data_IF_298597990378
#
_entry.id   IF_298597990378
#
_cell.length_a   1.000
_cell.length_b   1.000
_cell.length_c   1.000
_cell.angle_alpha   90.00
_cell.angle_beta   90.00
_cell.angle_gamma   90.00
#
_symmetry.space_group_name_H-M   'P 1'
#
loop_
_entity.id
_entity.type
_entity.pdbx_description
1 polymer ?
#
# COMPACT_ATOMS: atom_id res chain seq x y z
N UNK A 1 8.50 35.85 2.38
CA UNK A 1 9.65 34.92 1.40
C UNK A 1 9.89 33.58 2.41
N UNK A 2 9.68 32.42 2.15
CA UNK A 2 10.48 31.72 3.01
C UNK A 2 11.70 31.47 2.25
N UNK A 3 12.45 31.76 3.52
CA UNK A 3 14.26 31.40 3.65
C UNK A 3 14.60 29.89 2.85
N UNK A 4 14.73 30.43 1.86
CA UNK A 4 15.55 29.06 0.92
C UNK A 4 17.17 29.25 1.42
N UNK A 5 17.65 27.53 1.87
CA UNK A 5 19.44 27.85 2.09
C UNK A 5 19.74 26.73 1.67
N UNK A 6 21.50 26.51 1.62
CA UNK A 6 22.02 25.80 1.29
C UNK A 6 22.06 24.80 2.26
N UNK A 7 21.80 23.42 2.11
CA UNK A 7 22.08 22.47 3.20
C UNK A 7 23.64 22.21 2.83
N UNK A 8 24.93 22.65 3.51
CA UNK A 8 26.22 22.54 3.01
C UNK A 8 26.82 22.02 4.37
N UNK A 9 27.52 21.33 4.02
CA UNK A 9 28.90 20.83 5.39
C UNK A 9 29.93 22.02 5.94
N UNK A 10 29.80 22.14 7.10
CA UNK A 10 30.72 23.20 7.91
C UNK A 10 32.28 22.91 7.90
N UNK A 11 32.46 21.75 7.10
CA UNK A 11 33.65 20.89 7.46
C UNK A 11 34.62 21.35 5.68
N UNK A 12 33.97 21.26 4.93
CA UNK A 12 34.29 21.18 3.25
C UNK A 12 33.62 21.94 2.68
N UNK A 13 32.42 22.64 3.26
CA UNK A 13 31.48 23.05 2.25
C UNK A 13 30.55 22.60 1.43
N UNK A 14 30.91 21.23 1.08
CA UNK A 14 30.33 20.57 0.30
C UNK A 14 28.82 20.66 0.61
N UNK A 15 28.12 19.84 -0.40
CA UNK A 15 26.39 19.64 0.05
C UNK A 15 26.42 18.20 0.87
N UNK A 16 25.09 18.08 1.21
CA UNK A 16 24.60 17.36 2.13
C UNK A 16 23.26 16.36 2.31
N UNK A 17 23.62 15.57 2.31
CA UNK A 17 21.76 14.52 1.74
C UNK A 17 21.70 13.93 3.18
N UNK A 18 20.25 14.34 3.13
CA UNK A 18 19.05 13.26 4.03
C UNK A 18 19.57 12.01 4.26
N UNK A 19 19.48 11.56 5.27
CA UNK A 19 19.40 10.04 5.45
C UNK A 19 18.64 9.51 6.48
N UNK A 20 17.83 9.17 6.26
CA UNK A 20 16.94 8.79 7.36
C UNK A 20 16.62 7.92 8.37
N UNK A 21 17.56 6.83 7.82
CA UNK A 21 18.09 5.68 8.73
C UNK A 21 19.30 5.88 9.93
N UNK A 22 19.71 6.99 9.60
CA UNK A 22 20.84 7.54 10.63
C UNK A 22 20.46 8.86 10.87
N UNK A 23 18.85 8.86 10.72
CA UNK A 23 19.06 10.63 10.99
C UNK A 23 19.72 11.58 11.18
N UNK A 24 20.40 11.68 9.65
CA UNK A 24 22.09 12.61 9.70
C UNK A 24 21.17 13.26 8.00
N UNK A 25 22.60 14.52 8.27
CA UNK A 25 22.94 14.69 6.98
C UNK A 25 24.16 14.31 6.67
N UNK A 26 24.51 14.08 5.86
CA UNK A 26 25.55 13.28 5.24
C UNK A 26 26.42 14.23 3.97
N UNK A 27 27.79 14.56 4.33
CA UNK A 27 28.16 14.40 3.47
C UNK A 27 29.23 13.94 2.10
N UNK A 28 28.53 13.56 0.94
CA UNK A 28 29.19 12.71 -0.12
C UNK A 28 30.77 12.92 -0.46
N UNK A 29 31.17 14.38 -0.12
CA UNK A 29 32.54 14.76 -0.34
C UNK A 29 34.07 14.35 0.85
N UNK A 30 33.33 14.32 1.95
CA UNK A 30 34.26 14.23 3.17
C UNK A 30 34.01 13.41 4.34
N UNK A 31 32.43 12.56 3.91
CA UNK A 31 32.30 11.68 4.72
C UNK A 31 31.13 12.46 6.02
N UNK A 32 31.94 13.29 6.36
CA UNK A 32 31.27 14.01 7.91
C UNK A 32 29.48 13.80 7.93
N UNK A 33 29.35 13.47 8.94
CA UNK A 33 27.72 13.28 9.03
C UNK A 33 27.11 13.96 10.39
N UNK A 34 26.04 14.91 10.05
CA UNK A 34 25.51 15.82 11.24
C UNK A 34 24.10 15.37 11.36
N UNK A 35 23.87 14.59 12.90
CA UNK A 35 22.80 14.57 13.32
C UNK A 35 21.76 15.77 12.98
N UNK A 36 20.41 15.00 12.37
CA UNK A 36 19.19 15.43 12.43
C UNK A 36 18.65 16.21 13.94
N UNK A 37 18.91 15.64 14.82
CA UNK A 37 18.74 16.58 16.05
C UNK A 37 20.09 15.75 16.66
N UNK A 38 20.25 17.41 17.69
CA UNK A 38 21.18 17.35 18.53
C UNK A 38 21.09 16.16 20.10
N UNK A 39 21.70 15.53 20.25
CA UNK A 39 20.81 14.23 21.18
C UNK A 39 19.75 13.55 21.05
N UNK A 40 18.95 13.29 19.91
CA UNK A 40 18.42 12.70 19.20
C UNK A 40 18.29 11.41 19.72
N UNK A 41 16.83 11.08 20.60
CA UNK A 41 17.11 9.45 20.63
C UNK A 41 17.58 8.81 19.54
N UNK A 42 17.97 7.31 19.78
CA UNK A 42 18.46 5.84 19.36
C UNK A 42 16.72 6.13 18.43
N UNK A 43 17.07 5.46 17.26
CA UNK A 43 15.56 4.82 16.04
C UNK A 43 15.26 4.02 16.96
N UNK A 44 13.44 4.36 17.38
CA UNK A 44 12.68 3.16 17.71
C UNK A 44 13.22 1.63 17.44
N UNK A 45 12.98 0.87 18.01
CA UNK A 45 13.31 -0.34 18.06
C UNK A 45 13.22 -1.52 16.49
N UNK A 46 13.61 -1.89 15.76
CA UNK A 46 13.74 -2.41 14.69
C UNK A 46 12.17 -3.07 14.57
N UNK A 47 11.04 -3.24 13.64
CA UNK A 47 9.85 -4.33 13.55
C UNK A 47 9.93 -5.37 14.10
N UNK A 48 9.36 -5.63 14.96
CA UNK A 48 9.63 -7.24 15.82
C UNK A 48 9.12 -8.38 14.86
N UNK A 49 9.01 -8.54 13.41
CA UNK A 49 8.52 -9.56 13.11
C UNK A 49 8.36 -10.75 13.54
N UNK A 50 7.77 -11.58 14.03
CA UNK A 50 8.06 -12.58 14.44
C UNK A 50 6.45 -13.88 14.19
N UNK A 51 7.21 -15.03 13.11
CA UNK A 51 6.42 -15.71 12.61
C UNK A 51 6.31 -16.91 13.47
N UNK A 52 4.92 -17.50 13.50
CA UNK A 52 4.37 -18.72 14.45
C UNK A 52 4.46 -19.88 13.27
N UNK A 53 5.61 -20.66 13.68
CA UNK A 53 5.80 -21.80 12.07
C UNK A 53 4.42 -22.86 12.46
N UNK A 54 3.49 -23.35 11.52
CA UNK A 54 2.79 -24.67 11.74
C UNK A 54 3.50 -25.68 12.26
N UNK A 55 2.71 -26.41 13.39
CA UNK A 55 2.94 -27.69 13.79
C UNK A 55 3.00 -28.51 12.98
N UNK A 56 3.90 -29.46 12.93
CA UNK A 56 3.38 -30.91 12.21
C UNK A 56 2.98 -31.68 13.09
N UNK A 57 2.45 -32.91 12.84
CA UNK A 57 2.18 -33.76 14.20
C UNK A 57 2.12 -35.18 12.98
N UNK A 58 3.15 -36.20 13.40
CA UNK A 58 3.01 -37.18 12.80
C UNK A 58 2.72 -37.02 11.15
N UNK A 59 3.27 -35.90 10.13
CA UNK A 59 3.22 -35.43 9.25
C UNK A 59 1.80 -35.16 8.45
N UNK A 60 0.76 -34.52 9.78
CA UNK A 60 -0.36 -33.52 9.23
C UNK A 60 0.08 -32.55 9.68
N UNK A 61 -0.70 -31.41 9.06
CA UNK A 61 -0.81 -29.88 10.10
C UNK A 61 -1.61 -29.88 10.74
N UNK A 62 -1.43 -29.26 12.17
CA UNK A 62 -2.03 -28.88 13.15
C UNK A 62 -2.80 -27.37 12.85
N UNK A 63 -4.13 -27.31 12.60
CA UNK A 63 -4.92 -26.50 12.00
C UNK A 63 -6.19 -25.57 13.79
N UNK A 64 -5.86 -25.55 14.13
CA UNK A 64 -6.28 -25.56 15.52
C UNK A 64 -7.02 -24.72 15.56
N UNK A 65 -6.19 -23.17 15.16
CA UNK A 65 -6.05 -22.13 14.81
C UNK A 65 -7.32 -21.29 13.58
N UNK A 66 -7.77 -22.20 12.99
CA UNK A 66 -8.74 -22.22 11.44
C UNK A 66 -9.55 -22.99 11.68
N UNK A 67 -9.89 -23.48 12.71
CA UNK A 67 -10.59 -24.90 12.64
C UNK A 67 -12.32 -24.91 12.76
N UNK A 68 -12.40 -23.48 13.28
CA UNK A 68 -13.97 -22.92 13.05
C UNK A 68 -14.58 -22.29 12.12
N UNK A 69 -15.10 -23.05 11.46
CA UNK A 69 -15.42 -21.94 10.46
C UNK A 69 -16.64 -21.49 10.44
N UNK A 70 -17.22 -20.49 9.58
CA UNK A 70 -18.23 -19.57 10.01
C UNK A 70 -18.69 -19.13 8.71
N UNK A 71 -19.70 -18.65 7.87
CA UNK A 71 -20.52 -18.50 6.85
C UNK A 71 -19.41 -17.04 6.12
N UNK A 72 -18.96 -17.57 4.91
CA UNK A 72 -17.81 -16.55 4.27
C UNK A 72 -18.62 -15.36 3.96
N UNK A 73 -18.66 -14.48 4.37
CA UNK A 73 -19.17 -12.64 3.66
C UNK A 73 -18.05 -11.72 3.54
N UNK A 74 -18.13 -11.21 2.43
CA UNK A 74 -17.57 -10.05 2.09
C UNK A 74 -18.07 -8.72 3.27
N UNK A 75 -17.00 -8.26 3.57
CA UNK A 75 -17.20 -6.94 4.41
C UNK A 75 -18.14 -5.72 4.13
N UNK A 76 -19.19 -5.91 4.58
CA UNK A 76 -20.47 -4.72 4.35
C UNK A 76 -20.02 -3.62 5.50
N UNK A 77 -18.91 -2.79 4.98
CA UNK A 77 -18.42 -1.13 5.88
C UNK A 77 -19.07 -0.43 4.68
N UNK A 78 -19.61 0.58 5.20
CA UNK A 78 -19.82 1.90 4.46
C UNK A 78 -18.68 2.58 3.30
N UNK A 79 -17.60 2.38 3.78
CA UNK A 79 -16.50 3.01 2.86
C UNK A 79 -16.15 2.20 1.52
N UNK A 80 -16.66 0.87 1.85
CA UNK A 80 -16.54 -0.10 0.48
C UNK A 80 -17.77 0.21 -0.35
N UNK A 81 -18.65 0.87 -0.34
CA UNK A 81 -19.97 1.25 -0.81
C UNK A 81 -19.36 1.99 -2.23
N UNK A 82 -20.11 1.96 -3.29
CA UNK A 82 -19.86 2.83 -4.26
C UNK A 82 -19.89 4.71 -4.06
N UNK A 83 -21.12 4.91 -3.49
CA UNK A 83 -21.31 6.03 -3.00
C UNK A 83 -19.86 6.81 -2.30
N UNK A 84 -19.36 6.04 -1.18
CA UNK A 84 -18.46 6.85 -0.93
C UNK A 84 -16.59 6.56 -1.53
N UNK A 85 -16.66 5.30 -2.23
CA UNK A 85 -15.34 4.96 -3.00
C UNK A 85 -15.44 5.99 -4.22
N UNK A 86 -16.82 6.62 -4.63
CA UNK A 86 -16.77 7.73 -5.56
C UNK A 86 -16.31 9.20 -5.68
N UNK A 87 -15.86 9.17 -4.30
CA UNK A 87 -15.12 10.66 -3.46
C UNK A 87 -13.73 10.47 -4.28
N UNK A 88 -13.10 11.77 -4.90
CA UNK A 88 -11.83 11.70 -5.00
C UNK A 88 -11.39 12.18 -3.65
N UNK A 89 -10.15 12.00 -3.46
CA UNK A 89 -9.11 12.40 -2.16
C UNK A 89 -9.96 13.72 -1.83
N UNK A 90 -9.37 14.88 -2.83
CA UNK A 90 -9.70 16.05 -2.52
C UNK A 90 -10.94 16.55 -1.95
N UNK A 91 -11.81 15.90 -2.25
CA UNK A 91 -13.29 15.68 -1.55
C UNK A 91 -13.53 14.89 -0.57
N UNK A 92 -13.02 14.37 0.11
CA UNK A 92 -12.44 13.60 0.91
C UNK A 92 -12.25 14.17 2.08
N UNK A 93 -11.06 14.58 1.85
CA UNK A 93 -9.98 16.16 2.37
C UNK A 93 -11.15 16.89 2.90
N UNK A 94 -12.10 17.85 1.91
CA UNK A 94 -12.64 19.23 2.31
C UNK A 94 -14.12 18.42 3.69
N UNK A 95 -14.13 17.05 3.32
CA UNK A 95 -15.59 17.05 4.47
C UNK A 95 -14.68 17.10 5.69
N UNK A 96 -13.61 15.87 5.73
CA UNK A 96 -13.16 14.57 7.16
C UNK A 96 -12.17 16.05 7.38
N UNK A 97 -11.13 16.84 6.90
CA UNK A 97 -9.55 17.53 6.88
C UNK A 97 -10.23 18.63 6.09
N UNK A 98 -10.73 19.50 6.40
CA UNK A 98 -10.57 20.75 5.90
C UNK A 98 -9.22 21.56 5.32
N UNK A 99 -8.89 21.58 6.75
CA UNK A 99 -7.37 22.33 6.97
C UNK A 99 -6.42 21.53 6.02
N UNK A 100 -6.27 20.89 5.91
CA UNK A 100 -5.55 19.88 4.78
C UNK A 100 -5.75 20.26 3.55
N UNK A 101 -6.56 20.01 3.11
CA UNK A 101 -7.71 20.16 1.76
C UNK A 101 -6.74 21.73 1.68
N UNK A 102 -7.75 22.54 2.44
CA UNK A 102 -7.03 24.07 1.88
C UNK A 102 -5.60 24.54 1.79
N UNK A 103 -4.79 23.93 2.30
CA UNK A 103 -3.41 23.59 2.27
C UNK A 103 -2.76 23.38 1.09
N UNK A 104 -3.05 22.78 0.53
CA UNK A 104 -2.83 21.62 -0.75
C UNK A 104 -3.68 22.38 -2.07
N UNK A 105 -4.85 22.68 -1.76
CA UNK A 105 -5.08 23.23 -3.00
C UNK A 105 -4.79 25.01 -3.03
N UNK A 106 -4.11 25.22 -1.84
CA UNK A 106 -3.36 26.57 -2.29
C UNK A 106 -1.64 26.58 -1.87
N UNK A 107 -1.36 25.18 -2.58
CA UNK A 107 -0.04 25.18 -3.03
C UNK A 107 0.48 26.21 -4.24
N UNK A 108 1.73 26.87 -4.02
CA UNK A 108 1.67 27.60 -4.75
C UNK A 108 3.25 27.06 -5.38
N UNK A 109 3.52 27.32 -6.81
CA UNK A 109 5.07 27.32 -7.21
C UNK A 109 5.43 28.51 -6.97
N UNK A 110 6.47 27.47 -5.93
CA UNK A 110 7.87 28.59 -5.67
C UNK A 110 9.26 28.55 -6.67
N UNK A 111 9.40 29.85 -7.41
CA UNK A 111 10.90 30.06 -7.80
C UNK A 111 12.20 29.96 -7.22
N UNK A 112 12.89 29.37 -7.16
CA UNK A 112 13.89 28.80 -6.17
C UNK A 112 15.52 28.82 -6.94
N UNK A 113 16.09 30.42 -6.55
CA UNK A 113 17.74 30.56 -6.92
C UNK A 113 18.36 29.17 -6.27
N UNK A 114 19.39 28.64 -6.72
CA UNK A 114 20.50 27.12 -6.09
C UNK A 114 21.36 28.37 -5.85
N UNK A 115 21.84 28.31 -4.72
CA UNK A 115 22.28 28.84 -4.20
C UNK A 115 24.18 28.10 -4.46
N UNK A 116 23.95 27.31 -5.33
CA UNK A 116 25.44 26.19 -5.32
C UNK A 116 25.93 26.63 -6.62
N UNK A 117 24.55 26.79 -7.85
CA UNK A 117 25.32 26.69 -9.04
C UNK A 117 24.66 28.02 -9.64
N UNK A 118 23.89 29.18 -9.17
CA UNK A 118 23.20 30.36 -10.10
C UNK A 118 21.60 29.61 -10.36
N UNK A 119 21.40 28.55 -10.97
CA UNK A 119 20.25 28.32 -11.66
C UNK A 119 18.94 28.75 -10.80
N UNK A 120 18.17 29.04 -11.65
CA UNK A 120 16.93 28.89 -10.94
C UNK A 120 16.33 27.72 -11.39
N UNK A 121 15.07 27.26 -10.21
CA UNK A 121 14.61 26.57 -11.06
C UNK A 121 12.74 26.53 -10.23
N UNK A 122 11.77 25.59 -10.69
CA UNK A 122 10.71 25.58 -9.76
C UNK A 122 10.58 24.44 -8.81
N UNK A 123 9.40 24.78 -7.65
CA UNK A 123 9.04 23.69 -6.86
C UNK A 123 7.48 23.78 -5.99
N UNK A 124 7.24 23.08 -5.47
CA UNK A 124 5.94 23.62 -4.25
C UNK A 124 6.00 23.59 -2.91
N UNK A 125 5.21 24.94 -2.67
CA UNK A 125 4.91 25.46 -1.34
C UNK A 125 4.81 24.29 -0.45
N UNK A 126 4.83 23.30 -0.25
CA UNK A 126 4.96 22.02 0.51
C UNK A 126 5.92 21.32 0.83
N UNK A 127 7.09 21.42 -0.12
CA UNK A 127 8.27 20.67 -0.05
C UNK A 127 9.32 21.32 1.43
N UNK A 128 9.81 20.49 1.55
CA UNK A 128 11.03 20.85 2.55
C UNK A 128 12.09 20.65 2.07
N UNK A 129 12.38 19.81 1.14
CA UNK A 129 13.76 19.98 0.35
C UNK A 129 13.61 19.77 -0.94
N UNK A 130 14.40 20.48 -1.82
CA UNK A 130 14.29 20.48 -3.40
C UNK A 130 15.69 20.28 -3.72
N UNK A 131 15.80 19.83 -4.78
CA UNK A 131 17.22 19.10 -5.61
C UNK A 131 16.85 19.99 -6.41
N UNK A 132 18.08 20.91 -7.10
CA UNK A 132 18.24 21.67 -8.20
C UNK A 132 18.46 20.70 -9.28
N UNK A 133 17.90 21.07 -10.45
CA UNK A 133 18.09 19.89 -11.84
C UNK A 133 19.35 19.82 -12.54
N UNK A 134 19.84 21.50 -12.19
CA UNK A 134 20.92 21.32 -13.20
C UNK A 134 22.57 21.00 -12.43
N UNK A 135 22.23 20.78 -10.71
CA UNK A 135 23.62 20.25 -9.98
C UNK A 135 23.34 19.02 -9.05
N UNK A 136 22.03 18.60 -8.94
CA UNK A 136 21.62 17.87 -8.16
C UNK A 136 21.86 18.24 -6.53
N UNK A 137 22.07 19.14 -6.47
CA UNK A 137 22.48 19.58 -4.66
C UNK A 137 20.88 20.19 -3.97
N UNK A 138 21.05 19.68 -2.72
CA UNK A 138 19.67 19.80 -2.16
C UNK A 138 19.63 21.49 -1.39
N UNK A 139 18.37 21.79 -1.34
CA UNK A 139 18.16 22.49 -0.41
C UNK A 139 16.84 22.78 0.18
N UNK A 140 17.23 23.61 1.62
CA UNK A 140 16.27 23.26 2.34
C UNK A 140 14.90 24.80 2.17
N UNK A 141 13.98 24.54 3.01
CA UNK A 141 12.82 25.53 2.96
C UNK A 141 12.99 26.04 4.78
N UNK A 142 13.79 26.76 5.14
CA UNK A 142 13.85 27.26 6.49
C UNK A 142 13.23 27.04 7.33
N UNK A 143 11.39 26.98 7.14
CA UNK A 143 10.17 27.16 8.34
C UNK A 143 9.48 25.31 8.24
N UNK A 144 10.30 25.00 7.30
CA UNK A 144 9.82 23.77 7.18
C UNK A 144 10.97 22.18 7.71
N UNK A 145 12.13 22.60 7.07
CA UNK A 145 13.25 21.76 7.36
C UNK A 145 13.81 22.17 8.61
N UNK A 146 12.95 21.71 10.11
CA UNK A 146 13.05 21.58 11.23
C UNK A 146 12.56 20.01 11.69
N UNK A 147 12.73 19.79 12.46
CA UNK A 147 12.88 18.41 13.69
C UNK A 147 11.44 18.50 14.60
N UNK A 148 10.70 17.29 13.89
CA UNK A 148 9.36 17.65 14.22
C UNK A 148 8.09 18.70 14.01
N UNK A 149 8.70 19.35 13.10
CA UNK A 149 7.92 20.34 12.66
C UNK A 149 7.25 20.47 11.47
N UNK A 150 6.78 18.83 10.57
CA UNK A 150 6.25 18.80 9.42
C UNK A 150 4.74 19.63 10.07
N UNK A 151 4.18 20.09 8.78
CA UNK A 151 3.19 20.34 9.30
C UNK A 151 1.72 20.14 9.24
N UNK A 152 0.76 19.93 10.00
CA UNK A 152 -0.22 18.76 10.38
C UNK A 152 -1.48 19.24 9.38
N UNK A 153 -1.01 20.46 8.58
CA UNK A 153 -2.13 20.85 7.41
C UNK A 153 -1.42 20.06 6.39
N UNK A 154 -0.63 19.61 6.18
CA UNK A 154 0.05 18.78 5.49
C UNK A 154 0.21 17.14 5.50
N UNK A 155 -0.31 16.96 6.82
CA UNK A 155 -0.99 15.74 7.28
C UNK A 155 -2.59 14.85 7.26
N UNK A 156 -2.73 14.55 6.02
CA UNK A 156 -3.92 13.85 5.80
C UNK A 156 -4.59 13.03 6.64
N UNK A 157 -5.34 13.74 7.36
CA UNK A 157 -6.12 12.80 8.47
C UNK A 157 -6.41 13.62 9.91
N UNK A 158 -6.09 12.54 10.83
CA UNK A 158 -6.13 13.34 12.15
C UNK A 158 -5.58 13.68 12.78
N UNK A 159 -3.97 13.75 12.27
CA UNK A 159 -3.08 14.93 12.66
C UNK A 159 -1.79 14.25 12.39
N UNK A 160 -0.80 14.87 12.53
CA UNK A 160 0.96 14.63 12.20
C UNK A 160 1.39 13.15 13.21
N UNK A 161 0.64 13.64 14.53
CA UNK A 161 0.99 12.87 15.80
C UNK A 161 0.04 11.43 15.37
N UNK A 162 -0.34 10.80 15.06
CA UNK A 162 -0.78 9.80 14.62
C UNK A 162 -0.19 9.10 12.96
N UNK A 163 0.93 10.40 12.48
CA UNK A 163 2.09 9.24 11.68
C UNK A 163 3.31 8.61 11.90
N UNK A 164 2.95 7.16 11.50
CA UNK A 164 4.03 6.10 12.07
C UNK A 164 5.48 6.91 11.89
N UNK A 165 6.15 6.76 13.26
CA UNK A 165 7.75 6.99 13.12
C UNK A 165 8.81 6.46 12.25
N UNK A 166 8.20 5.27 11.46
CA UNK A 166 8.86 4.47 10.80
C UNK A 166 8.45 4.00 9.15
N UNK A 167 9.06 4.47 8.36
CA UNK A 167 8.51 4.04 6.67
C UNK A 167 9.64 3.10 5.61
N UNK A 168 8.88 2.67 4.75
CA UNK A 168 9.93 2.24 4.34
C UNK A 168 10.26 3.44 2.87
N UNK A 169 11.66 3.61 2.49
CA UNK A 169 12.14 4.50 1.86
C UNK A 169 11.40 4.17 0.26
N UNK A 170 11.23 5.34 -0.52
CA UNK A 170 11.15 5.57 -1.97
C UNK A 170 12.27 4.96 -2.74
N UNK A 171 11.84 3.40 -3.50
CA UNK A 171 13.38 3.40 -4.06
C UNK A 171 13.15 3.98 -5.83
N UNK A 172 12.61 3.71 -6.21
CA UNK A 172 12.02 4.49 -7.69
C UNK A 172 11.40 5.96 -7.42
N UNK A 173 12.34 6.20 -8.91
CA UNK A 173 11.68 7.36 -9.47
C UNK A 173 10.38 7.70 -9.67
N UNK A 174 10.36 9.28 -9.60
CA UNK A 174 8.33 9.20 -10.33
C UNK A 174 8.29 9.21 -11.34
N UNK A 175 9.76 9.18 -12.57
CA UNK A 175 9.48 8.67 -13.99
C UNK A 175 9.53 7.24 -14.16
N UNK A 176 9.74 6.44 -12.92
CA UNK A 176 9.93 5.05 -13.33
C UNK A 176 7.82 4.63 -12.67
N UNK A 177 7.74 5.30 -11.60
CA UNK A 177 6.46 5.09 -11.52
C UNK A 177 5.57 5.59 -12.57
N UNK A 178 5.51 7.11 -12.89
CA UNK A 178 4.62 6.87 -14.31
C UNK A 178 4.68 5.78 -15.79
N UNK A 179 6.30 5.41 -15.60
CA UNK A 179 6.63 4.31 -16.79
C UNK A 179 5.32 3.27 -16.55
N UNK A 180 5.68 2.45 -15.23
CA UNK A 180 4.89 1.33 -15.00
C UNK A 180 3.67 1.46 -14.81
N UNK A 181 2.91 2.62 -14.56
CA UNK A 181 1.82 2.76 -14.66
C UNK A 181 1.11 2.76 -16.10
N UNK A 182 2.11 3.69 -16.92
CA UNK A 182 1.50 3.48 -18.07
C UNK A 182 1.64 2.10 -18.97
N UNK A 183 2.73 1.78 -18.44
CA UNK A 183 2.86 0.58 -19.09
C UNK A 183 1.67 -0.97 -18.87
N UNK A 184 0.66 -0.66 -17.42
CA UNK A 184 -0.19 -1.45 -16.74
C UNK A 184 -1.53 -0.62 -18.19
N UNK A 185 -1.60 0.60 -18.33
CA UNK A 185 -2.43 1.28 -19.02
C UNK A 185 -2.61 0.37 -20.46
N UNK A 186 -1.45 -0.01 -21.26
CA UNK A 186 -0.94 0.03 -22.62
C UNK A 186 -1.30 -1.55 -22.32
N UNK A 187 -1.13 -2.32 -21.59
CA UNK A 187 -1.09 -4.11 -21.32
C UNK A 187 -2.80 -3.92 -21.12
N UNK A 188 -3.76 -3.10 -20.70
CA UNK A 188 -4.97 -3.49 -20.75
C UNK A 188 -6.02 -2.06 -21.70
N UNK A 189 -6.05 -2.20 -22.58
CA UNK A 189 -6.10 -0.72 -23.27
C UNK A 189 -7.69 -0.77 -23.17
N UNK A 190 -8.35 -1.80 -23.32
CA UNK A 190 -10.35 -1.78 -23.15
C UNK A 190 -9.78 -2.05 -21.94
N UNK A 191 -9.95 -1.53 -20.69
CA UNK A 191 -10.23 -1.35 -19.16
C UNK A 191 -10.11 0.31 -18.94
N UNK A 192 -9.32 1.14 -19.72
CA UNK A 192 -9.05 2.25 -19.50
C UNK A 192 -9.61 3.12 -20.57
N UNK A 193 -10.32 2.67 -21.56
CA UNK A 193 -10.91 2.97 -22.26
C UNK A 193 -12.37 3.81 -22.23
N UNK A 194 -11.57 5.65 -22.62
CA UNK A 194 -12.95 6.57 -22.44
C UNK A 194 -12.28 7.42 -21.40
N UNK A 195 -11.07 7.05 -20.37
CA UNK A 195 -10.66 7.83 -19.73
C UNK A 195 -9.70 8.58 -19.88
N UNK A 196 -9.09 9.58 -19.35
CA UNK A 196 -8.10 10.41 -19.99
C UNK A 196 -6.44 9.99 -18.85
N UNK A 197 -6.82 8.86 -18.33
CA UNK A 197 -5.71 8.27 -17.63
C UNK A 197 -4.10 8.35 -18.09
N UNK A 198 -3.47 8.80 -19.09
CA UNK A 198 -2.03 8.92 -19.46
C UNK A 198 -2.14 10.35 -18.81
N UNK A 199 -3.13 11.05 -19.67
CA UNK A 199 -2.41 12.85 -18.91
C UNK A 199 -2.61 12.95 -17.40
N UNK A 200 -3.82 11.85 -16.77
CA UNK A 200 -4.07 11.71 -15.14
C UNK A 200 -2.25 11.32 -14.98
N UNK A 201 -1.64 9.94 -15.04
CA UNK A 201 -0.58 9.45 -14.67
C UNK A 201 0.53 10.90 -15.05
N UNK A 202 0.14 11.43 -15.83
CA UNK A 202 1.42 12.59 -16.29
C UNK A 202 1.07 14.09 -15.30
N UNK A 203 0.22 14.38 -14.91
CA UNK A 203 -0.19 15.67 -14.17
C UNK A 203 -0.19 15.35 -12.93
N UNK A 204 -0.87 14.50 -12.83
CA UNK A 204 -1.34 14.29 -11.15
C UNK A 204 -0.66 13.23 -10.44
N UNK A 205 -0.51 12.13 -10.87
CA UNK A 205 0.62 10.85 -9.91
C UNK A 205 1.35 11.82 -8.90
N UNK A 206 1.48 11.90 -7.91
CA UNK A 206 1.91 12.33 -6.40
C UNK A 206 2.50 10.90 -5.51
N UNK A 207 3.67 11.00 -4.80
CA UNK A 207 3.96 10.39 -3.82
C UNK A 207 3.21 10.27 -2.34
N UNK A 208 2.92 9.18 -2.42
CA UNK A 208 2.07 9.13 -0.87
C UNK A 208 2.90 8.57 0.05
N UNK A 209 3.09 8.93 1.42
CA UNK A 209 2.98 8.09 2.52
C UNK A 209 1.76 6.98 3.13
N UNK A 210 1.67 5.96 2.71
CA UNK A 210 0.24 5.40 3.30
C UNK A 210 0.60 4.69 4.75
N UNK A 211 0.25 4.77 5.89
CA UNK A 211 0.26 4.02 7.29
C UNK A 211 -0.39 2.67 6.99
N UNK A 212 0.80 1.54 7.39
CA UNK A 212 0.23 0.24 7.31
C UNK A 212 0.35 -1.03 8.49
N UNK A 213 -0.17 -1.62 8.72
CA UNK A 213 -0.01 -1.83 9.90
C UNK A 213 0.12 -3.98 9.43
N UNK A 214 1.38 -4.66 10.13
CA UNK A 214 1.89 -5.59 9.63
C UNK A 214 1.00 -6.94 10.33
N UNK A 215 0.93 -8.06 9.60
CA UNK A 215 0.62 -9.18 10.58
C UNK A 215 0.66 -10.35 9.83
N UNK A 216 1.01 -11.83 10.29
CA UNK A 216 0.35 -13.08 9.94
C UNK A 216 -0.85 -13.22 9.50
N UNK A 217 -1.48 -13.94 8.04
CA UNK A 217 -3.17 -14.21 8.05
C UNK A 217 -3.01 -15.76 7.99
N UNK A 218 -3.51 -16.02 8.82
CA UNK A 218 -4.15 -17.92 7.85
C UNK A 218 -5.48 -18.03 7.84
N UNK A 219 -5.78 -18.40 7.00
CA UNK A 219 -6.76 -18.41 6.06
C UNK A 219 -7.91 -20.31 6.24
N UNK A 220 -8.39 -20.80 6.34
CA UNK A 220 -8.82 -21.79 5.92
C UNK A 220 -10.50 -21.28 5.43
N UNK A 221 -10.45 -22.11 4.25
CA UNK A 221 -12.24 -21.51 3.47
C UNK A 221 -12.56 -22.81 2.43
N UNK A 222 -14.38 -22.95 2.90
CA UNK A 222 -14.45 -23.94 2.49
C UNK A 222 -15.33 -23.46 0.95
N UNK A 223 -14.97 -24.47 -0.22
CA UNK A 223 -15.89 -24.76 -1.82
C UNK A 223 -16.23 -26.03 -1.61
N UNK A 224 -17.63 -25.79 -2.37
CA UNK A 224 -17.81 -27.73 -2.92
C UNK A 224 -17.28 -27.72 -3.78
N UNK A 225 -17.33 -29.26 -3.61
CA UNK A 225 -17.09 -30.26 -4.12
C UNK A 225 -17.21 -30.22 -5.32
N UNK A 226 -16.29 -30.97 -6.15
CA UNK A 226 -16.71 -31.32 -7.29
C UNK A 226 -17.47 -32.74 -7.94
N UNK A 227 -18.34 -32.68 -8.04
CA UNK A 227 -19.79 -33.69 -7.86
C UNK A 227 -20.09 -34.74 -7.01
N UNK A 228 -19.92 -35.99 -6.63
CA UNK A 228 -20.34 -36.11 -5.37
C UNK A 228 -19.46 -35.95 -4.30
N UNK A 229 -17.97 -34.94 -4.44
CA UNK A 229 -17.34 -34.94 -3.46
C UNK A 229 -18.21 -34.16 -2.65
N UNK A 230 -17.05 -34.56 -0.99
CA UNK A 230 -18.05 -33.65 0.14
C UNK A 230 -16.63 -32.07 -0.17
N UNK A 231 -17.26 -31.32 0.60
CA UNK A 231 -16.58 -29.90 0.20
C UNK A 231 -15.30 -29.94 0.52
N UNK A 232 -14.72 -29.27 -0.29
CA UNK A 232 -12.80 -28.51 -0.28
C UNK A 232 -12.74 -28.26 0.48
N UNK A 233 -11.74 -28.39 1.51
CA UNK A 233 -10.87 -27.25 2.30
C UNK A 233 -9.68 -26.96 1.55
N UNK A 234 -9.37 -25.15 1.70
CA UNK A 234 -8.11 -25.19 0.97
C UNK A 234 -7.48 -24.31 2.44
N UNK A 235 -6.41 -24.75 2.60
CA UNK A 235 -5.57 -23.26 4.04
C UNK A 235 -4.51 -22.39 2.79
N UNK A 236 -4.25 -21.29 3.86
CA UNK A 236 -4.15 -20.34 3.24
C UNK A 236 -3.27 -19.44 4.22
N UNK A 237 -1.97 -19.14 3.98
CA UNK A 237 -0.71 -18.65 4.54
C UNK A 237 -0.41 -17.13 3.88
N UNK A 238 -0.50 -15.80 4.33
CA UNK A 238 0.62 -15.26 3.99
C UNK A 238 0.95 -14.43 5.06
N UNK A 239 2.43 -14.30 4.86
CA UNK A 239 2.84 -13.83 5.54
C UNK A 239 3.18 -12.43 6.02
N UNK A 240 4.34 -11.76 6.92
CA UNK A 240 4.29 -10.24 6.68
C UNK A 240 3.19 -9.42 5.72
N UNK A 241 2.15 -9.74 5.93
CA UNK A 241 1.05 -9.13 5.38
C UNK A 241 0.70 -7.82 6.02
N UNK A 242 0.94 -7.03 5.13
CA UNK A 242 -0.08 -5.17 5.09
C UNK A 242 -1.06 -4.89 5.35
N UNK A 243 -2.27 -4.23 5.81
CA UNK A 243 -3.38 -3.85 5.33
C UNK A 243 -3.10 -2.24 5.92
N UNK A 244 -3.64 -1.61 5.42
CA UNK A 244 -3.89 -0.10 5.23
C UNK A 244 -4.47 0.02 6.77
N UNK A 245 -4.36 1.29 7.09
CA UNK A 245 -4.44 2.23 8.72
C UNK A 245 -5.02 3.26 8.32
N UNK A 246 -6.03 3.27 6.88
CA UNK A 246 -6.75 4.91 6.36
C UNK A 246 -7.09 4.53 5.60
N UNK A 247 -8.47 5.09 5.32
CA UNK A 247 -9.35 4.81 4.51
C UNK A 247 -9.30 6.01 3.32
N UNK A 248 -8.72 7.15 3.25
CA UNK A 248 -8.64 8.02 2.23
C UNK A 248 -7.82 7.20 1.09
N UNK A 249 -7.40 6.38 0.83
CA UNK A 249 -6.80 5.81 -0.39
C UNK A 249 -7.78 4.54 -0.70
N UNK A 250 -7.80 3.75 -1.74
CA UNK A 250 -8.93 2.81 -2.02
C UNK A 250 -8.10 1.81 -1.40
N UNK A 251 -8.53 1.04 -0.77
CA UNK A 251 -8.20 0.08 0.25
C UNK A 251 -7.91 -1.26 -0.71
N UNK A 252 -8.87 -1.43 -1.49
CA UNK A 252 -8.50 -2.73 -2.01
C UNK A 252 -7.72 -2.74 -3.38
N UNK A 253 -7.49 -1.53 -3.59
CA UNK A 253 -5.90 -1.18 -4.45
C UNK A 253 -5.00 -0.93 -3.78
N UNK A 254 -4.33 -0.41 -2.39
CA UNK A 254 -3.44 -0.57 -1.55
C UNK A 254 -3.22 -2.26 -1.64
N UNK A 255 -4.31 -2.98 -1.20
CA UNK A 255 -3.83 -4.34 -0.94
C UNK A 255 -3.46 -5.39 -2.04
N UNK A 256 -3.67 -4.74 -3.16
CA UNK A 256 -2.99 -5.34 -4.81
C UNK A 256 -1.32 -4.99 -4.68
N UNK A 257 -0.71 -4.12 -4.39
CA UNK A 257 0.43 -3.34 -4.27
C UNK A 257 1.55 -4.26 -3.84
N UNK A 258 1.20 -5.29 -3.13
CA UNK A 258 2.10 -6.56 -2.49
C UNK A 258 3.14 -6.81 -3.56
N UNK A 259 4.50 -7.54 -3.01
CA UNK A 259 5.15 -7.67 -2.01
C UNK A 259 5.54 -6.08 -1.50
N UNK A 260 6.03 -6.29 -0.15
CA UNK A 260 7.02 -5.20 0.50
C UNK A 260 7.78 -5.72 1.15
N UNK A 261 9.08 -5.34 1.33
CA UNK A 261 10.48 -5.48 2.16
C UNK A 261 10.46 -4.89 3.30
N UNK A 262 10.26 -5.73 4.40
CA UNK A 262 9.98 -5.07 5.86
C UNK A 262 11.49 -4.66 5.94
N UNK A 263 12.52 -5.43 5.20
CA UNK A 263 13.88 -5.53 6.00
C UNK A 263 15.07 -3.95 5.65
N UNK A 264 13.84 -3.16 5.08
CA UNK A 264 13.92 -2.10 4.21
C UNK A 264 13.18 -0.67 5.36
N UNK A 265 12.49 -0.85 6.21
CA UNK A 265 11.88 0.09 7.66
C UNK A 265 13.09 0.43 8.04
N UNK A 266 12.73 2.07 7.79
CA UNK A 266 13.90 2.93 8.85
C UNK A 266 13.00 4.20 9.16
N UNK A 267 13.80 4.72 10.41
CA UNK A 267 12.84 5.89 11.21
C UNK A 267 12.71 6.69 10.10
N UNK A 268 11.59 7.36 10.02
CA UNK A 268 11.39 8.43 8.76
C UNK A 268 10.90 9.80 9.77
N UNK A 269 11.37 11.06 9.30
CA UNK A 269 10.93 12.65 9.94
C UNK A 269 10.36 12.88 7.94
N UNK A 270 9.10 13.11 8.03
CA UNK A 270 8.32 14.03 7.02
C UNK A 270 9.37 15.42 6.24
N UNK A 271 9.86 15.91 7.56
CA UNK A 271 10.34 17.13 7.20
C UNK A 271 12.05 16.94 6.75
N UNK A 272 12.58 15.76 7.04
CA UNK A 272 13.80 15.55 6.31
C UNK A 272 13.53 14.80 5.01
N UNK A 273 12.03 14.61 4.23
CA UNK A 273 11.75 13.77 2.97
C UNK A 273 11.84 14.78 1.80
N UNK A 274 12.54 14.08 0.73
CA UNK A 274 12.68 15.07 -0.35
C UNK A 274 11.67 14.83 -1.64
N UNK A 275 11.44 16.30 -2.14
CA UNK A 275 10.71 16.06 -3.37
C UNK A 275 9.27 16.67 -2.65
N UNK A 276 8.31 16.37 -3.88
CA UNK A 276 6.34 16.72 -3.42
C UNK A 276 5.88 15.52 -3.44
N UNK A 277 5.24 15.14 -1.95
CA UNK A 277 4.49 14.27 -1.46
C UNK A 277 3.43 14.23 -0.58
N UNK A 278 3.18 13.37 -0.56
CA UNK A 278 1.66 13.44 0.73
C UNK A 278 2.18 12.78 2.08
N UNK A 279 1.55 12.62 3.27
CA UNK A 279 1.65 12.21 4.29
C UNK A 279 -0.25 11.74 4.69
N UNK A 280 0.09 10.68 5.31
CA UNK A 280 -1.51 10.51 5.41
C UNK A 280 -1.28 9.75 7.21
N UNK A 281 -1.95 10.59 7.88
CA UNK A 281 -1.98 9.43 9.34
C UNK A 281 -2.96 8.91 9.20
N UNK A 282 -2.58 7.68 10.78
CA UNK A 282 -3.45 6.57 11.12
C UNK A 282 -5.14 7.39 11.07
N UNK A 283 -5.74 6.08 11.09
CA UNK A 283 -7.13 6.40 10.74
C UNK A 283 -7.67 5.66 12.00
N UNK A 284 -8.60 6.87 13.37
CA UNK A 284 -8.88 5.85 14.05
C UNK A 284 -10.14 5.77 14.35
N UNK A 285 -10.82 5.89 13.36
CA UNK A 285 -12.31 5.48 13.05
C UNK A 285 -12.48 4.36 12.34
N UNK A 286 -11.07 3.52 11.86
CA UNK A 286 -11.63 2.90 10.78
C UNK A 286 -11.86 1.31 11.66
N UNK A 287 -12.34 0.29 11.01
CA UNK A 287 -12.59 -0.63 11.29
C UNK A 287 -11.53 -1.72 10.88
N UNK A 288 -10.50 -2.30 11.74
CA UNK A 288 -9.99 -3.16 10.94
C UNK A 288 -10.09 -4.39 10.68
N UNK A 289 -11.02 -5.05 11.42
CA UNK A 289 -11.75 -6.30 11.49
C UNK A 289 -12.70 -5.95 9.52
N UNK A 290 -13.07 -4.81 9.40
CA UNK A 290 -13.84 -4.58 7.94
C UNK A 290 -12.30 -4.60 6.90
N UNK A 291 -11.51 -3.84 7.26
CA UNK A 291 -10.53 -3.80 6.15
C UNK A 291 -10.14 -5.40 6.32
N UNK A 292 -9.54 -6.26 7.26
CA UNK A 292 -8.93 -7.45 7.47
C UNK A 292 -9.83 -8.35 6.82
N UNK A 293 -10.80 -8.39 6.78
CA UNK A 293 -12.15 -9.47 6.19
C UNK A 293 -12.20 -8.74 4.79
N UNK A 294 -12.55 -7.86 4.16
CA UNK A 294 -12.60 -7.13 2.74
C UNK A 294 -11.08 -7.73 1.92
N UNK A 295 -10.11 -7.13 2.73
CA UNK A 295 -8.87 -7.87 1.75
C UNK A 295 -8.79 -9.39 1.79
N UNK A 296 -8.80 -10.25 2.78
CA UNK A 296 -8.34 -11.38 3.52
C UNK A 296 -9.95 -12.13 2.40
N UNK A 297 -10.88 -11.74 2.01
CA UNK A 297 -11.72 -12.63 1.21
C UNK A 297 -11.45 -12.47 -0.34
N UNK A 298 -10.77 -11.00 -0.88
CA UNK A 298 -10.55 -10.88 -2.06
C UNK A 298 -9.07 -12.32 -2.19
N UNK A 299 -8.03 -12.34 -1.12
CA UNK A 299 -7.05 -12.81 -1.22
C UNK A 299 -7.69 -14.55 -1.39
N UNK A 300 -8.50 -14.39 -0.26
CA UNK A 300 -8.50 -16.29 -0.86
C UNK A 300 -9.10 -16.50 -1.78
N UNK A 301 -10.14 -16.06 -2.41
CA UNK A 301 -11.17 -15.95 -3.55
C UNK A 301 -9.91 -16.25 -4.82
N UNK A 302 -9.31 -15.20 -4.79
CA UNK A 302 -9.16 -14.82 -6.28
C UNK A 302 -7.55 -16.15 -6.19
N UNK A 303 -7.04 -16.28 -4.83
CA UNK A 303 -5.91 -17.55 -4.80
C UNK A 303 -6.39 -18.91 -4.90
N UNK A 304 -7.51 -18.95 -4.85
CA UNK A 304 -8.30 -20.60 -5.22
C UNK A 304 -8.71 -20.61 -6.37
N UNK A 305 -9.01 -19.33 -7.34
CA UNK A 305 -9.34 -19.50 -8.31
C UNK A 305 -8.28 -19.43 -9.32
N UNK A 306 -7.13 -19.15 -8.96
CA UNK A 306 -5.97 -19.10 -9.44
C UNK A 306 -5.51 -20.34 -9.45
N UNK A 307 -5.44 -21.30 -8.12
CA UNK A 307 -4.36 -22.43 -7.94
C UNK A 307 -5.48 -23.69 -7.85
N UNK A 308 -6.87 -23.47 -8.19
CA UNK A 308 -7.34 -24.79 -8.10
C UNK A 308 -8.59 -24.51 -9.01
N UNK A 309 -9.20 -23.70 -9.68
CA UNK A 309 -10.12 -23.27 -10.57
C UNK A 309 -11.93 -23.30 -9.65
N UNK A 310 -11.50 -23.21 -8.03
CA UNK A 310 -13.01 -22.76 -7.57
C UNK A 310 -13.18 -21.42 -8.13
N UNK A 311 -14.56 -20.79 -7.92
CA UNK A 311 -15.09 -19.89 -8.26
C UNK A 311 -14.87 -18.78 -6.58
N UNK A 312 -14.29 -17.40 -6.60
CA UNK A 312 -14.49 -17.01 -5.65
C UNK A 312 -15.93 -16.77 -4.94
N UNK A 313 -16.96 -16.56 -6.03
CA UNK A 313 -18.28 -16.67 -5.52
C UNK A 313 -18.92 -17.60 -4.60
N UNK A 314 -18.12 -19.00 -5.11
CA UNK A 314 -18.52 -20.09 -4.61
C UNK A 314 -17.87 -20.72 -3.01
N UNK A 315 -16.98 -19.39 -2.42
CA UNK A 315 -16.57 -19.67 -1.19
C UNK A 315 -18.12 -19.66 -0.31
N UNK A 316 -18.45 -20.92 0.67
CA UNK A 316 -19.10 -21.18 1.60
C UNK A 316 -19.16 -21.11 3.49
N UNK A 317 -18.06 -21.00 3.36
CA UNK A 317 -17.52 -20.87 5.08
C UNK A 317 -15.80 -20.48 4.49
N UNK A 318 -15.92 -20.32 6.34
CA UNK A 318 -14.17 -19.63 6.55
C UNK A 318 -13.89 -19.34 8.16
N UNK A 319 -12.53 -19.45 8.03
CA UNK A 319 -11.92 -18.96 9.22
C UNK A 319 -10.40 -18.56 9.41
N UNK A 320 -10.40 -17.43 9.85
CA UNK A 320 -9.47 -16.36 10.02
C UNK A 320 -8.51 -16.03 10.82
N UNK A 321 -6.85 -16.43 11.25
CA UNK A 321 -6.69 -15.96 11.97
C UNK A 321 -5.22 -15.15 11.97
N UNK A 322 -5.75 -13.79 12.14
CA UNK A 322 -4.61 -12.44 12.26
C UNK A 322 -4.02 -12.29 13.47
N UNK A 323 -2.28 -12.59 13.59
CA UNK A 323 -1.71 -12.36 14.63
C UNK A 323 -0.73 -10.90 13.67
N UNK A 324 -0.99 -10.23 14.51
CA UNK A 324 -0.61 -8.55 14.46
C UNK A 324 1.02 -8.83 15.22
N UNK A 325 2.12 -8.45 14.12
CA UNK A 325 3.48 -8.30 14.37
C UNK A 325 3.43 -6.92 15.77
N UNK A 326 4.62 -7.24 16.56
CA UNK A 326 4.77 -6.03 17.51
C UNK A 326 5.75 -5.05 16.75
N UNK A 327 4.77 -3.58 17.41
CA UNK A 327 5.60 -2.19 16.88
C UNK A 327 5.74 -2.64 15.23
N UNK A 328 4.76 -2.96 15.03
CA UNK A 328 4.83 -3.00 13.18
C UNK A 328 3.24 -2.28 12.58
N UNK A 329 3.76 -1.00 13.12
CA UNK A 329 3.01 0.17 12.11
C UNK A 329 4.30 1.29 11.78
N UNK A 330 4.16 1.36 10.26
CA UNK A 330 4.80 1.90 9.55
C UNK A 330 4.01 2.67 8.06
N UNK A 331 4.60 3.40 7.37
CA UNK A 331 4.69 4.38 6.30
C UNK A 331 5.57 3.20 4.86
N UNK A 332 4.04 3.49 3.87
CA UNK A 332 4.88 2.72 2.98
C UNK A 332 4.67 3.56 1.57
N UNK A 333 5.19 3.90 0.66
CA UNK A 333 5.34 4.69 -0.38
C UNK A 333 4.57 4.18 -1.29
N UNK A 334 4.01 5.04 -1.97
CA UNK A 334 2.87 4.45 -3.02
C UNK A 334 2.79 5.82 -4.16
N UNK A 335 2.94 5.64 -5.17
CA UNK A 335 2.71 6.86 -6.08
C UNK A 335 1.36 6.96 -6.27
N UNK A 336 0.09 7.24 -6.11
CA UNK A 336 -0.95 7.27 -6.56
C UNK A 336 -1.27 8.50 -7.43
N UNK A 337 -2.90 7.96 -8.57
CA UNK A 337 -3.19 8.77 -9.39
C UNK A 337 -4.71 8.49 -9.06
N UNK A 338 -5.42 9.74 -8.25
CA UNK A 338 -6.84 9.28 -7.62
C UNK A 338 -7.89 9.37 -8.65
N UNK A 339 -8.13 10.28 -9.19
CA UNK A 339 -9.17 10.22 -10.12
C UNK A 339 -8.78 11.45 -11.23
N UNK A 340 -8.67 10.69 -12.48
CA UNK A 340 -8.39 11.71 -13.77
C UNK A 340 -9.45 12.92 -13.99
N UNK A 341 -8.48 13.84 -14.36
CA UNK A 341 -9.66 15.14 -14.53
C UNK A 341 -11.00 14.88 -15.14
N UNK A 342 -10.91 13.92 -16.32
CA UNK A 342 -11.86 13.57 -17.09
C UNK A 342 -12.04 11.58 -16.57
N UNK A 343 -13.05 11.73 -15.91
CA UNK A 343 -13.68 10.43 -15.30
C UNK A 343 -14.67 10.33 -16.33
N UNK A 344 -14.15 9.03 -17.22
CA UNK A 344 -15.22 8.64 -18.36
C UNK A 344 -16.58 8.05 -18.15
N UNK A 345 -17.31 6.96 -18.64
CA UNK A 345 -18.39 6.51 -19.25
C UNK A 345 -19.39 6.50 -17.80
N UNK A 346 -20.50 7.42 -17.95
CA UNK A 346 -21.26 6.71 -16.65
C UNK A 346 -21.39 6.75 -15.13
N UNK A 347 -20.45 7.73 -14.71
CA UNK A 347 -19.57 8.05 -13.43
C UNK A 347 -19.10 6.55 -13.15
N UNK A 348 -18.41 5.59 -13.92
CA UNK A 348 -17.28 4.98 -13.76
C UNK A 348 -15.90 5.84 -12.98
N UNK A 349 -15.00 4.83 -12.35
CA UNK A 349 -14.06 5.68 -11.66
C UNK A 349 -12.56 4.80 -12.40
N UNK A 350 -11.74 5.84 -12.29
CA UNK A 350 -10.86 5.29 -12.20
C UNK A 350 -9.20 5.36 -10.88
N UNK A 351 -8.82 4.51 -10.76
CA UNK A 351 -7.80 4.48 -9.67
C UNK A 351 -6.36 3.80 -9.96
N UNK A 352 -5.39 4.52 -10.45
CA UNK A 352 -3.86 3.71 -10.07
C UNK A 352 -3.16 4.25 -9.05
N UNK A 353 -1.86 3.04 -9.09
CA UNK A 353 -0.90 3.34 -7.88
C UNK A 353 -0.01 1.91 -8.39
N UNK A 354 1.21 2.61 -7.82
CA UNK A 354 2.44 1.82 -8.06
C UNK A 354 3.44 1.98 -6.68
N UNK A 355 3.37 0.68 -6.79
CA UNK A 355 4.56 0.42 -5.06
C UNK A 355 5.85 1.20 -5.33
N UNK A 356 5.87 2.05 -4.37
CA UNK A 356 7.47 3.19 -4.35
C UNK A 356 8.30 2.36 -4.06
N UNK A 357 8.67 1.18 -3.79
CA UNK A 357 9.51 -0.17 -3.53
C UNK A 357 10.04 -0.96 -4.34
N UNK A 358 8.72 -1.09 -5.01
CA UNK A 358 8.77 -2.43 -6.09
C UNK A 358 8.73 -1.70 -7.45
N UNK A 359 7.79 -0.69 -7.87
CA UNK A 359 7.77 -0.45 -9.16
C UNK A 359 6.32 -1.58 -9.54
N UNK A 360 5.69 -1.96 -8.40
CA UNK A 360 4.61 -2.69 -9.00
C UNK A 360 3.48 -1.97 -9.19
N UNK A 361 2.84 -2.19 -10.49
CA UNK A 361 1.78 -0.98 -10.82
C UNK A 361 0.83 -2.09 -10.54
N UNK A 362 -1.05 -1.62 -9.60
CA UNK A 362 -1.92 -2.33 -9.97
C UNK A 362 -3.04 -0.44 -10.34
N UNK A 363 -4.42 -0.80 -10.70
CA UNK A 363 -5.24 -0.17 -11.04
C UNK A 363 -6.27 -0.56 -10.73
N UNK A 364 -7.85 0.19 -10.29
CA UNK A 364 -9.13 -0.59 -10.25
C UNK A 364 -9.58 0.59 -10.87
N UNK A 365 -10.94 -0.11 -11.96
CA UNK A 365 -11.99 1.03 -12.64
C UNK A 365 -13.29 0.41 -12.30
N UNK A 366 -13.95 1.17 -11.65
CA UNK A 366 -15.21 1.02 -10.83
C UNK A 366 -16.74 1.63 -11.19
N UNK A 367 -17.66 0.85 -11.15
CA UNK A 367 -19.17 1.71 -11.17
C UNK A 367 -20.23 1.32 -9.97
N UNK A 368 -21.30 1.91 -10.00
CA UNK A 368 -22.29 1.17 -9.35
C UNK A 368 -22.26 0.06 -9.25
N UNK A 369 -21.77 -1.42 -10.55
CA UNK A 369 -22.23 -2.21 -10.81
C UNK A 369 -21.13 -3.19 -10.42
N UNK A 370 -19.92 -2.38 -11.17
CA UNK A 370 -18.58 -3.26 -11.35
C UNK A 370 -17.74 -2.81 -10.73
N UNK A 371 -16.49 -3.76 -10.59
CA UNK A 371 -15.26 -3.77 -10.09
C UNK A 371 -14.36 -4.69 -10.52
N UNK A 372 -13.43 -3.56 -11.43
CA UNK A 372 -12.42 -4.41 -12.05
C UNK A 372 -10.84 -4.16 -11.73
N UNK A 373 -10.14 -5.18 -11.61
CA UNK A 373 -8.71 -4.84 -10.80
C UNK A 373 -7.92 -5.36 -12.06
N UNK A 374 -6.51 -4.61 -12.18
CA UNK A 374 -5.71 -4.94 -13.03
C UNK A 374 -4.57 -4.89 -11.70
N UNK A 375 -3.51 -5.85 -12.36
CA UNK A 375 -2.30 -5.89 -11.62
C UNK A 375 -1.20 -6.33 -12.45
N UNK A 376 -0.09 -5.28 -12.29
CA UNK A 376 1.01 -5.34 -13.08
C UNK A 376 1.83 -6.72 -12.68
N UNK A 377 2.69 -7.58 -13.68
CA UNK A 377 3.49 -8.96 -12.19
C UNK A 377 4.45 -7.93 -11.83
N UNK A 378 4.49 -9.02 -10.63
CA UNK A 378 6.49 -8.26 -10.41
C UNK A 378 7.55 -8.28 -11.40
N UNK A 379 8.30 -6.90 -11.28
CA UNK A 379 9.11 -6.70 -12.38
C UNK A 379 10.47 -7.95 -11.53
N UNK A 380 11.21 -9.11 -12.44
CA UNK A 380 11.95 -10.27 -12.58
C UNK A 380 13.70 -9.38 -11.63
N UNK A 381 13.28 -8.24 -11.89
CA UNK A 381 14.89 -7.31 -11.37
C UNK A 381 14.87 -7.10 -10.01
N UNK A 382 13.35 -7.81 -9.64
CA UNK A 382 13.34 -7.46 -8.01
C UNK A 382 13.80 -8.32 -6.74
N UNK A 383 14.52 -8.05 -5.82
CA UNK A 383 14.63 -8.82 -4.92
C UNK A 383 14.55 -8.27 -3.51
N UNK A 384 14.00 -9.54 -3.35
CA UNK A 384 13.22 -8.98 -1.89
C UNK A 384 13.99 -10.20 -0.84
N UNK A 385 14.08 -9.51 0.40
CA UNK A 385 14.71 -10.30 1.56
C UNK A 385 13.83 -10.91 2.41
N UNK A 386 14.22 -12.40 3.19
CA UNK A 386 13.00 -13.18 3.75
C UNK A 386 12.09 -12.07 4.80
N UNK A 387 12.49 -11.33 4.74
CA UNK A 387 11.20 -10.14 5.87
C UNK A 387 9.68 -9.62 4.39
N UNK A 388 10.10 -10.07 3.71
CA UNK A 388 9.08 -9.31 2.99
C UNK A 388 7.97 -10.12 2.93
N UNK A 389 7.24 -9.54 2.78
CA UNK A 389 5.08 -10.36 2.36
C UNK A 389 5.47 -11.63 1.59
N UNK A 390 4.83 -12.49 1.80
CA UNK A 390 5.15 -14.49 1.18
C UNK A 390 3.78 -14.59 1.55
N UNK A 391 3.10 -14.95 0.28
CA UNK A 391 1.85 -15.78 -0.22
C UNK A 391 2.35 -16.72 -0.11
N UNK A 392 2.06 -17.83 1.09
CA UNK A 392 2.24 -19.69 0.74
C UNK A 392 1.38 -20.06 -0.36
N UNK A 393 1.78 -20.80 -1.25
CA UNK A 393 0.48 -21.50 -2.17
C UNK A 393 -0.29 -22.14 -1.24
N UNK A 394 -1.39 -21.67 -1.72
CA UNK A 394 -2.56 -22.71 -0.86
C UNK A 394 -2.18 -23.79 -1.43
N UNK A 395 -2.93 -24.61 0.09
CA UNK A 395 -3.17 -26.21 -0.19
C UNK A 395 -4.46 -26.80 -0.02
N UNK A 396 -4.79 -27.58 -0.40
CA UNK A 396 -6.14 -28.59 0.02
C UNK A 396 -5.77 -29.61 1.16
N UNK A 397 -6.34 -29.44 1.94
CA UNK A 397 -6.65 -30.10 3.21
C UNK A 397 -7.87 -30.83 3.52
N UNK A 398 -6.93 -31.99 4.13
CA UNK A 398 -8.79 -32.52 4.82
C UNK A 398 -8.70 -33.34 6.10
N UNK A 399 -9.63 -32.78 6.81
CA UNK A 399 -9.53 -33.24 8.31
C UNK A 399 -9.42 -34.65 8.72
N UNK A 400 -8.39 -35.24 9.50
CA UNK A 400 -8.38 -36.55 9.91
C UNK A 400 -8.38 -36.88 10.80
N UNK A 401 -8.40 -36.26 11.99
CA UNK A 401 -8.07 -36.87 13.40
C UNK A 401 -8.61 -36.09 14.78
N UNK A 402 -9.01 -35.99 15.94
CA UNK A 402 -8.37 -34.72 17.07
C UNK A 402 -6.92 -34.79 16.75
N UNK A 403 -6.22 -33.60 17.60
CA UNK A 403 -7.00 -32.09 17.46
C UNK A 403 -6.96 -31.46 16.48
N UNK A 404 -7.29 -31.59 15.31
CA UNK A 404 -7.60 -30.40 13.95
C UNK A 404 -6.41 -30.93 13.40
N UNK A 405 -6.20 -32.15 13.54
CA UNK A 405 -5.07 -32.40 12.16
C UNK A 405 -5.82 -32.48 10.62
N UNK A 406 -4.93 -32.52 10.09
CA UNK A 406 -5.03 -32.41 8.78
C UNK A 406 -4.03 -32.96 8.06
N UNK A 407 -4.24 -33.35 6.62
CA UNK A 407 -3.70 -34.36 5.64
C UNK A 407 -3.83 -32.97 4.53
N UNK A 408 -2.70 -32.86 3.80
CA UNK A 408 -2.22 -31.99 2.46
C UNK A 408 -2.80 -32.79 1.37
N UNK A 409 -3.88 -32.73 0.68
CA UNK A 409 -4.63 -33.89 -0.73
C UNK A 409 -3.82 -33.28 -1.90
N UNK A 410 -3.94 -31.58 -1.95
CA UNK A 410 -2.56 -31.47 -2.97
C UNK A 410 -2.67 -29.72 -2.71
N UNK A 411 -1.30 -29.53 -3.26
CA UNK A 411 -0.83 -28.07 -3.62
C UNK A 411 -1.26 -27.06 -4.72
N UNK A 412 -1.44 -26.14 -4.57
CA UNK A 412 -1.91 -25.72 -5.50
C UNK A 412 -0.87 -24.87 -7.11
N UNK A 413 -1.24 -25.11 -7.99
CA UNK A 413 -0.13 -24.74 -9.11
C UNK A 413 0.94 -26.03 -9.69
N UNK A 414 0.63 -27.50 -8.98
CA UNK A 414 1.53 -28.11 -9.34
C UNK A 414 1.12 -29.25 -10.47
N UNK A 415 0.43 -28.84 -11.54
CA UNK A 415 0.80 -29.65 -12.97
C UNK A 415 2.35 -28.76 -13.44
N UNK A 416 3.72 -28.62 -12.63
CA UNK A 416 4.69 -28.85 -13.13
C UNK A 416 5.49 -27.53 -12.76
N UNK A 417 6.06 -27.30 -11.71
CA UNK A 417 7.68 -26.86 -11.82
C UNK A 417 7.42 -26.22 -9.99
N UNK A 418 8.97 -26.40 -9.36
CA UNK A 418 9.31 -25.97 -7.90
C UNK A 418 10.23 -25.16 -8.19
N UNK A 419 9.51 -24.04 -7.54
CA UNK A 419 10.37 -22.40 -7.18
C UNK A 419 9.67 -21.63 -6.18
N UNK A 420 10.11 -21.25 -5.28
CA UNK A 420 9.47 -20.24 -4.36
C UNK A 420 9.76 -18.75 -5.30
N UNK A 421 9.22 -17.68 -4.62
CA UNK A 421 8.40 -17.21 -4.99
C UNK A 421 7.04 -17.01 -6.33
N UNK A 422 5.95 -16.98 -5.88
CA UNK A 422 5.09 -16.34 -6.58
C UNK A 422 4.23 -15.53 -6.12
N UNK A 423 4.93 -14.11 -6.26
CA UNK A 423 4.34 -12.90 -6.24
C UNK A 423 2.71 -13.31 -7.46
N UNK A 424 2.23 -12.88 -7.57
CA UNK A 424 0.47 -12.88 -8.16
C UNK A 424 0.98 -12.29 -9.48
N UNK A 425 1.15 -13.11 -10.70
CA UNK A 425 1.68 -12.73 -11.69
C UNK A 425 0.58 -11.87 -12.41
N UNK A 426 0.59 -10.62 -13.39
CA UNK A 426 -0.24 -9.91 -13.78
C UNK A 426 -1.60 -10.05 -13.81
N UNK A 427 -2.42 -9.73 -13.48
CA UNK A 427 -3.73 -10.24 -13.30
C UNK A 427 -4.84 -9.28 -13.60
N UNK A 428 -5.69 -9.51 -14.63
CA UNK A 428 -7.07 -8.79 -14.86
C UNK A 428 -7.96 -9.39 -14.40
N UNK A 429 -9.01 -9.00 -13.74
CA UNK A 429 -10.17 -9.14 -12.74
C UNK A 429 -11.35 -8.93 -12.45
N UNK A 430 -12.52 -9.23 -13.19
CA UNK A 430 -13.54 -8.63 -12.41
C UNK A 430 -14.61 -9.17 -11.58
N UNK A 431 -15.15 -7.77 -10.99
CA UNK A 431 -16.12 -8.28 -9.69
C UNK A 431 -17.23 -7.53 -10.03
N UNK A 432 -18.49 -9.08 -10.15
CA UNK A 432 -19.82 -8.65 -10.37
C UNK A 432 -20.53 -8.10 -9.13
N UNK A 433 -21.09 -6.70 -8.51
CA UNK A 433 -21.65 -6.35 -7.29
C UNK A 433 -22.63 -7.18 -7.32
N UNK A 434 -23.13 -7.06 -6.44
CA UNK A 434 -24.66 -8.28 -6.33
C UNK A 434 -25.27 -6.52 -6.02
N UNK A 435 -26.43 -6.54 -6.81
CA UNK A 435 -28.27 -5.54 -6.61
C UNK A 435 -28.49 -5.88 -5.14
N UNK A 436 -27.79 -4.84 -3.85
CA UNK A 436 -29.07 -4.99 -3.24
C UNK A 436 -30.76 -5.07 -3.44
N UNK A 437 -31.13 -6.07 -3.11
CA UNK A 437 -33.09 -5.42 -3.20
C UNK A 437 -33.52 -4.47 -2.40
N UNK A 438 -34.47 -4.06 -3.55
CA UNK A 438 -35.30 -2.52 -3.46
C UNK A 438 -35.59 -1.83 -1.92
N UNK A 439 -35.84 -3.31 -1.37
CA UNK A 439 -36.27 -2.72 0.19
C UNK A 439 -34.90 -2.28 1.33
N UNK A 440 -33.86 -2.69 1.18
CA UNK A 440 -32.34 -2.13 1.57
C UNK A 440 -32.67 -0.66 1.22
N UNK A 441 -32.91 -0.05 -0.01
CA UNK A 441 -32.99 1.25 -0.02
C UNK A 441 -33.65 1.85 0.71
N UNK A 442 -35.08 1.66 0.97
CA UNK A 442 -36.02 2.78 1.79
C UNK A 442 -35.95 2.46 3.36
N UNK A 443 -34.46 2.20 3.74
CA UNK A 443 -34.78 2.18 5.15
C UNK A 443 -33.69 2.62 6.03
N UNK A 444 -33.11 3.99 4.78
CA UNK A 444 -31.54 4.56 4.89
C UNK A 444 -31.81 6.24 4.78
N UNK A 445 -32.33 6.53 5.52
CA UNK A 445 -32.69 8.19 5.90
C UNK A 445 -31.88 7.95 7.44
#
# INVERSE_FOLDING_TARGET
MEEMFAIKCQNCGGPMYSHQATRSFDCAYCGTSVPWEAGGQQPADTVGIRHQPIQMVDGLMKLTHVSQLEPAKDADWYYFEPYWRNSSLLEWLFQEDRGTAEELEQATHVSIPCPFCGAAFEGESTQSVFECPSCGNKIGAGDLLKPGKFSKRLTMGTGAEYVPEQAIPCSISEQQARANALQLVRQYPEVFAGHAVEEAIQSQMVLMYIPVALADLRMMVSFPGKGMKKESLVYYEVLNWPYPKTHYVDVPLIGLLEPWDFSKVVPFDPAMEEGNFRIVAVEGIQKDSAVIDKLAYSIAGNDAESAFGFSKNSMRQWSRKVKKHESALMLVPVFYVDRPISDGREGEQVRIAVNGQTGRAAAVVFDEKRDTHVVAPLSPSVHLSSESTVHATPVEVRYVKSPFLYEIVRIGGNAAVVGATTASQGALREEKRKRKGLLNRLFRD
#
